data_IF_541664405021
#
_entry.id   IF_541664405021
#
_cell.length_a   1.000
_cell.length_b   1.000
_cell.length_c   1.000
_cell.angle_alpha   90.00
_cell.angle_beta   90.00
_cell.angle_gamma   90.00
#
_symmetry.space_group_name_H-M   'P 1'
#
loop_
_entity.id
_entity.type
_entity.pdbx_description
1 polymer ?
#
# COMPACT_ATOMS: atom_id res chain seq x y z
N UNK A 1 10.07 -30.47 -40.77
CA UNK A 1 11.54 -29.55 -41.11
C UNK A 1 10.04 -28.06 -40.24
N UNK A 2 10.23 -27.59 -39.53
CA UNK A 2 11.39 -27.97 -37.95
C UNK A 2 10.34 -26.97 -37.09
N UNK A 3 10.04 -27.21 -35.67
CA UNK A 3 9.02 -26.42 -34.78
C UNK A 3 9.45 -25.20 -34.56
N UNK A 4 8.67 -24.25 -34.44
CA UNK A 4 8.98 -23.16 -33.10
C UNK A 4 7.76 -23.16 -32.13
N UNK A 5 8.16 -24.21 -31.15
CA UNK A 5 6.87 -23.68 -29.89
C UNK A 5 7.47 -22.35 -29.13
N UNK A 6 6.42 -21.66 -29.38
CA UNK A 6 6.23 -20.58 -28.28
C UNK A 6 6.48 -21.03 -26.94
N UNK A 7 7.74 -21.04 -26.37
CA UNK A 7 7.97 -21.24 -25.21
C UNK A 7 7.73 -19.87 -24.63
N UNK A 8 6.51 -19.52 -24.26
CA UNK A 8 6.82 -17.88 -23.18
C UNK A 8 7.92 -18.31 -22.05
N UNK A 9 8.80 -17.74 -22.21
CA UNK A 9 9.70 -18.10 -21.75
C UNK A 9 9.01 -17.60 -19.65
N UNK A 10 9.56 -18.48 -18.91
CA UNK A 10 8.98 -17.78 -17.66
C UNK A 10 10.31 -16.58 -17.32
N UNK A 11 11.00 -16.04 -18.26
CA UNK A 11 11.64 -14.56 -17.95
C UNK A 11 10.94 -13.54 -17.95
N UNK A 12 10.67 -12.81 -16.50
CA UNK A 12 10.79 -11.69 -16.70
C UNK A 12 11.18 -10.58 -17.45
N UNK A 13 10.31 -9.71 -18.48
CA UNK A 13 10.86 -8.72 -19.31
C UNK A 13 12.26 -7.80 -18.41
N UNK A 14 12.78 -7.63 -18.95
CA UNK A 14 13.98 -6.49 -18.57
C UNK A 14 13.21 -6.01 -18.66
N UNK A 15 13.52 -4.58 -17.70
CA UNK A 15 13.02 -2.86 -17.49
C UNK A 15 14.39 -1.82 -18.47
N UNK A 16 14.34 -1.60 -19.57
CA UNK A 16 14.47 -0.55 -20.24
C UNK A 16 13.88 1.32 -19.56
N UNK A 17 15.05 1.85 -18.89
CA UNK A 17 15.14 3.44 -18.88
C UNK A 17 16.44 3.73 -18.79
N UNK A 18 16.12 5.02 -19.54
CA UNK A 18 17.35 5.96 -19.64
C UNK A 18 18.85 5.38 -20.28
N UNK A 19 18.54 4.41 -21.28
CA UNK A 19 19.14 3.56 -21.92
C UNK A 19 19.92 2.34 -20.85
N UNK A 20 19.59 2.18 -19.92
CA UNK A 20 19.99 1.36 -18.69
C UNK A 20 19.33 -0.04 -18.30
N UNK A 21 19.63 -0.77 -18.68
CA UNK A 21 18.84 -2.19 -18.79
C UNK A 21 19.37 -3.06 -17.01
N UNK A 22 17.73 -3.54 -16.42
CA UNK A 22 17.87 -3.61 -15.01
C UNK A 22 16.96 -4.83 -15.50
N UNK A 23 17.52 -6.12 -14.73
CA UNK A 23 17.41 -7.51 -14.95
C UNK A 23 16.68 -8.54 -13.72
N UNK A 24 17.19 -8.02 -12.42
CA UNK A 24 16.82 -8.52 -11.59
C UNK A 24 15.55 -7.67 -11.21
N UNK A 25 14.71 -8.77 -9.88
CA UNK A 25 13.82 -7.93 -9.26
C UNK A 25 14.21 -7.13 -8.30
N UNK A 26 15.33 -7.15 -8.00
CA UNK A 26 15.74 -5.92 -6.56
C UNK A 26 16.30 -5.23 -7.65
N UNK A 27 17.30 -4.86 -8.95
CA UNK A 27 17.65 -3.66 -9.62
C UNK A 27 16.17 -3.44 -9.98
N UNK A 28 15.42 -3.58 -10.67
CA UNK A 28 13.80 -3.30 -10.53
C UNK A 28 13.35 -2.50 -9.82
N UNK A 29 13.46 -2.54 -8.71
CA UNK A 29 12.65 -2.81 -7.26
C UNK A 29 13.34 -1.07 -7.25
N UNK A 30 14.65 -1.00 -6.95
CA UNK A 30 15.25 0.15 -6.64
C UNK A 30 14.99 1.18 -7.69
N UNK A 31 14.80 1.37 -9.20
CA UNK A 31 14.82 2.05 -9.88
C UNK A 31 13.08 2.53 -9.82
N UNK A 32 11.95 1.45 -9.81
CA UNK A 32 10.79 1.81 -9.13
C UNK A 32 10.45 2.60 -7.94
N UNK A 33 11.39 2.39 -6.50
CA UNK A 33 11.63 3.12 -5.32
C UNK A 33 12.40 4.77 -5.96
N UNK A 34 13.16 4.74 -6.35
CA UNK A 34 14.12 6.08 -6.68
C UNK A 34 12.49 7.03 -7.46
N UNK A 35 12.53 6.52 -8.67
CA UNK A 35 10.99 6.85 -9.56
C UNK A 35 10.24 7.46 -8.54
N UNK A 36 9.87 6.69 -7.67
CA UNK A 36 8.35 6.98 -6.91
C UNK A 36 8.66 7.85 -5.99
N UNK A 37 10.03 7.57 -5.13
CA UNK A 37 10.32 8.87 -4.28
C UNK A 37 10.66 9.88 -5.19
N UNK A 38 10.74 10.07 -6.36
CA UNK A 38 11.18 11.48 -6.97
C UNK A 38 9.19 12.25 -7.13
N UNK A 39 8.59 11.38 -7.80
CA UNK A 39 7.12 11.69 -7.85
C UNK A 39 6.88 12.21 -6.54
N UNK A 40 6.67 11.07 -6.10
CA UNK A 40 5.79 11.97 -4.40
C UNK A 40 7.24 12.16 -3.39
N UNK A 41 7.77 12.90 -3.88
CA UNK A 41 9.02 13.73 -3.07
C UNK A 41 8.18 14.64 -2.43
N UNK A 42 7.97 14.97 -1.08
CA UNK A 42 7.27 16.36 -0.59
C UNK A 42 7.30 17.37 -1.46
N UNK A 43 6.47 17.95 -1.04
CA UNK A 43 6.07 19.26 -1.88
C UNK A 43 6.52 19.88 -0.27
N UNK A 44 7.48 20.76 -0.78
CA UNK A 44 8.10 21.90 0.25
C UNK A 44 6.92 22.99 0.72
N UNK A 45 6.16 23.23 -0.24
CA UNK A 45 5.35 24.16 0.41
C UNK A 45 4.40 23.55 1.74
N UNK A 46 3.98 22.19 0.92
CA UNK A 46 2.96 21.51 2.05
C UNK A 46 3.30 20.97 3.05
N UNK A 47 4.82 20.67 3.30
CA UNK A 47 5.28 20.29 4.59
C UNK A 47 5.34 21.27 5.79
N UNK A 48 4.40 20.80 6.53
CA UNK A 48 3.83 21.48 7.93
C UNK A 48 4.47 20.36 9.10
N UNK A 49 5.75 20.46 9.29
CA UNK A 49 6.37 19.19 10.35
C UNK A 49 6.06 19.46 11.45
N UNK A 50 5.55 20.67 12.16
CA UNK A 50 4.46 20.47 13.20
C UNK A 50 3.34 19.36 13.33
N UNK A 51 2.64 19.99 12.25
CA UNK A 51 1.25 18.58 12.00
C UNK A 51 1.48 17.21 11.59
N UNK A 52 3.08 17.26 10.77
CA UNK A 52 3.63 16.19 10.50
C UNK A 52 3.93 15.13 11.65
N UNK A 53 4.44 15.64 12.45
CA UNK A 53 4.91 15.42 13.90
C UNK A 53 3.61 15.03 14.91
N UNK A 54 2.98 16.09 14.96
CA UNK A 54 1.78 15.87 15.66
C UNK A 54 0.75 14.40 14.91
N UNK A 55 0.57 14.29 13.91
CA UNK A 55 -0.11 12.84 13.22
C UNK A 55 1.26 11.88 13.52
N UNK A 56 2.09 11.78 13.42
CA UNK A 56 3.28 10.64 13.58
C UNK A 56 3.19 10.44 15.54
N UNK A 57 3.18 11.36 16.18
CA UNK A 57 2.77 10.92 17.48
C UNK A 57 1.25 10.49 17.96
N UNK A 58 0.15 11.10 17.00
CA UNK A 58 -0.85 10.50 17.25
C UNK A 58 -1.03 9.43 16.87
N UNK A 59 -0.66 8.83 15.35
CA UNK A 59 -0.88 6.85 14.94
C UNK A 59 0.17 6.49 15.94
N UNK A 60 1.41 7.07 16.42
CA UNK A 60 2.40 5.84 17.60
C UNK A 60 1.49 5.85 18.91
N UNK A 61 1.06 6.67 19.47
CA UNK A 61 -0.02 6.63 20.93
C UNK A 61 -1.06 5.80 20.52
N UNK A 62 -1.88 5.56 19.15
CA UNK A 62 -3.50 4.80 19.25
C UNK A 62 -2.80 3.95 18.77
N UNK A 63 -1.36 3.49 17.96
CA UNK A 63 -0.99 1.75 17.96
C UNK A 63 -0.73 1.46 19.06
N UNK A 64 0.41 2.43 20.44
CA UNK A 64 0.99 1.63 21.12
C UNK A 64 -0.30 1.34 22.42
N UNK A 65 -1.06 2.39 22.38
CA UNK A 65 -1.95 1.92 23.07
C UNK A 65 -3.60 1.42 22.76
N UNK A 66 -3.21 0.71 21.29
CA UNK A 66 -3.73 -0.59 20.96
C UNK A 66 -3.31 -2.05 21.18
N UNK A 67 -1.87 -1.86 21.75
CA UNK A 67 -1.22 -3.04 21.69
C UNK A 67 -1.67 -4.34 23.15
N UNK A 68 -3.13 -3.93 23.11
CA UNK A 68 -3.68 -4.78 23.72
C UNK A 68 -4.57 -5.54 23.07
N UNK A 69 -4.53 -5.46 21.44
CA UNK A 69 -5.27 -5.91 20.11
C UNK A 69 -4.02 -6.69 19.63
N UNK A 70 -4.30 -7.95 19.33
CA UNK A 70 -3.26 -8.45 19.15
C UNK A 70 -3.47 -8.88 16.98
N UNK A 71 -2.61 -7.65 16.55
CA UNK A 71 -3.21 -7.97 15.40
C UNK A 71 -2.71 -9.08 14.30
N UNK A 72 -2.29 -10.00 14.75
CA UNK A 72 -1.83 -11.28 14.26
C UNK A 72 -3.11 -12.17 14.69
N UNK A 73 -3.85 -12.04 15.35
CA UNK A 73 -4.81 -12.98 15.36
C UNK A 73 -6.01 -12.52 14.37
N UNK A 74 -6.59 -13.99 13.97
CA UNK A 74 -7.18 -13.75 12.95
C UNK A 74 -8.66 -12.70 13.44
N UNK A 75 -9.07 -12.05 12.60
CA UNK A 75 -10.75 -11.17 12.70
C UNK A 75 -11.98 -12.74 13.49
N UNK A 76 -12.39 -12.23 14.24
CA UNK A 76 -13.52 -13.75 14.69
C UNK A 76 -14.68 -13.19 13.64
N UNK A 77 -15.54 -13.83 13.39
CA UNK A 77 -16.95 -14.14 13.19
C UNK A 77 -18.05 -13.08 13.85
N UNK A 78 -17.99 -12.94 15.04
CA UNK A 78 -18.22 -12.34 16.60
C UNK A 78 -18.24 -10.71 15.48
N UNK A 79 -17.07 -10.19 15.96
CA UNK A 79 -16.43 -8.80 15.56
C UNK A 79 -16.80 -8.30 14.61
N UNK A 80 -16.80 -9.55 13.45
CA UNK A 80 -17.05 -9.14 12.01
C UNK A 80 -18.86 -9.00 11.73
N UNK A 81 -19.70 -9.22 12.66
CA UNK A 81 -20.83 -9.38 12.84
C UNK A 81 -21.19 -7.67 13.80
N UNK A 82 -20.57 -7.91 14.52
CA UNK A 82 -20.77 -5.95 15.29
C UNK A 82 -20.30 -5.37 14.35
N UNK A 83 -18.92 -5.18 13.76
CA UNK A 83 -18.44 -4.13 12.86
C UNK A 83 -19.46 -4.05 12.16
N UNK A 84 -20.29 -4.91 10.81
CA UNK A 84 -21.47 -4.61 10.27
C UNK A 84 -22.32 -4.10 10.56
N UNK A 85 -22.82 -4.29 11.84
CA UNK A 85 -23.85 -3.51 12.63
C UNK A 85 -23.92 -2.40 12.86
N UNK A 86 -22.85 -2.11 13.50
CA UNK A 86 -22.28 -0.47 13.45
C UNK A 86 -22.23 0.11 12.03
N UNK A 87 -21.56 -0.15 10.85
CA UNK A 87 -21.42 0.41 10.37
C UNK A 87 -22.90 0.32 9.34
N UNK A 88 -23.96 -0.01 9.45
CA UNK A 88 -25.25 -0.32 9.13
C UNK A 88 -26.18 0.62 9.95
N UNK A 89 -25.37 0.89 11.09
CA UNK A 89 -26.75 2.15 12.25
C UNK A 89 -25.82 3.48 12.12
N UNK A 90 -24.55 3.39 12.23
CA UNK A 90 -23.95 4.58 12.75
C UNK A 90 -23.27 5.37 11.23
N UNK A 91 -22.81 4.31 9.87
CA UNK A 91 -21.29 5.14 9.31
C UNK A 91 -23.00 6.34 8.18
N UNK A 92 -22.41 7.01 7.18
CA UNK A 92 -22.85 7.89 6.31
C UNK A 92 -22.21 7.28 5.44
N UNK A 93 -22.83 7.45 4.46
CA UNK A 93 -22.40 7.28 2.82
C UNK A 93 -21.01 7.28 2.55
N UNK A 94 -20.41 6.82 1.86
CA UNK A 94 -18.97 6.90 1.03
C UNK A 94 -19.83 7.72 -0.11
N UNK A 95 -18.26 8.64 -0.43
CA UNK A 95 -18.22 9.19 -2.15
C UNK A 95 -18.71 8.04 -3.52
N UNK A 96 -18.40 6.80 -3.12
CA UNK A 96 -18.21 6.03 -4.20
C UNK A 96 -20.12 5.43 -4.20
N UNK A 97 -20.89 5.50 -3.59
CA UNK A 97 -22.38 5.67 -3.32
C UNK A 97 -23.20 4.37 -3.06
N UNK A 98 -21.89 3.55 -2.47
CA UNK A 98 -22.14 2.05 -1.73
C UNK A 98 -23.44 2.81 -0.60
N UNK A 99 -24.44 2.07 -0.61
CA UNK A 99 -25.08 2.33 0.88
C UNK A 99 -24.94 1.57 1.98
N UNK A 100 -25.32 1.69 3.04
CA UNK A 100 -24.75 1.05 4.75
C UNK A 100 -26.04 -0.08 4.37
#
# INVERSE_FOLDING_TARGET
MEKNPLTRSNLIPNLILNENEFKTNEEKGKCFGELLSSIFSPNSDLIDSEKDIEILNSNSDFIRNYNQSNFNDPICLNELITALKRLKNEAASGPDQIHN
#
